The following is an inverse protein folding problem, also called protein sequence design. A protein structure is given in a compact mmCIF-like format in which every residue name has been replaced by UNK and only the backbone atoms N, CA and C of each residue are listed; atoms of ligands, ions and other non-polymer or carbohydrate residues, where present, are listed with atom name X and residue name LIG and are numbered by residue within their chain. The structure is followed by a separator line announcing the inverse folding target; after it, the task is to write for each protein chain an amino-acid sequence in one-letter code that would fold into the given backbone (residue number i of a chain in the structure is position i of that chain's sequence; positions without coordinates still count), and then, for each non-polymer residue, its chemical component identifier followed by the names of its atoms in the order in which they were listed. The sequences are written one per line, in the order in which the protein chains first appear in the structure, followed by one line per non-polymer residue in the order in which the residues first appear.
data_IF_008714439768
#
_entry.id   IF_008714439768
#
_cell.length_a   1.000
_cell.length_b   1.000
_cell.length_c   1.000
_cell.angle_alpha   90.00
_cell.angle_beta   90.00
_cell.angle_gamma   90.00
#
_symmetry.space_group_name_H-M   'P 1'
#
loop_
_entity.id
_entity.type
_entity.pdbx_description
1 polymer ?
#
# COMPACT_ATOMS: atom_id res chain seq x y z
N UNK A 1 -37.17 22.07 -52.23
CA UNK A 1 -37.14 23.45 -51.43
C UNK A 1 -36.59 22.70 -49.81
N UNK A 2 -35.69 23.40 -49.31
CA UNK A 2 -35.28 23.52 -48.09
C UNK A 2 -34.91 21.95 -47.32
N UNK A 3 -34.12 21.09 -47.13
CA UNK A 3 -32.94 21.68 -46.18
C UNK A 3 -33.34 21.18 -44.99
N UNK A 4 -32.71 20.27 -44.02
CA UNK A 4 -32.11 20.58 -42.99
C UNK A 4 -31.60 18.89 -42.38
N UNK A 5 -30.48 18.06 -42.50
CA UNK A 5 -30.02 16.89 -41.77
C UNK A 5 -29.24 17.65 -40.58
N UNK A 6 -29.78 17.52 -39.75
CA UNK A 6 -29.33 17.84 -38.12
C UNK A 6 -28.21 16.13 -38.04
N UNK A 7 -27.14 16.39 -38.72
CA UNK A 7 -26.03 15.61 -38.19
C UNK A 7 -25.58 15.32 -36.66
N UNK A 8 -26.29 14.36 -35.87
CA UNK A 8 -26.09 14.40 -34.65
C UNK A 8 -24.25 13.38 -34.57
N UNK A 9 -22.89 14.03 -34.65
CA UNK A 9 -21.96 12.89 -34.67
C UNK A 9 -21.99 13.05 -33.48
N UNK A 10 -22.32 11.82 -32.76
CA UNK A 10 -22.17 11.09 -30.99
C UNK A 10 -21.09 10.57 -31.34
N UNK A 11 -20.39 12.09 -30.76
CA UNK A 11 -18.87 11.76 -30.13
C UNK A 11 -18.65 10.64 -29.58
N UNK A 12 -17.79 9.41 -29.86
CA UNK A 12 -17.41 8.12 -29.10
C UNK A 12 -16.56 8.81 -27.73
N UNK A 13 -17.21 8.58 -26.58
CA UNK A 13 -16.49 8.56 -25.83
C UNK A 13 -15.74 6.91 -24.94
N UNK A 14 -14.67 7.07 -25.50
CA UNK A 14 -14.42 5.78 -25.09
C UNK A 14 -13.57 6.17 -23.58
N UNK A 15 -14.72 5.14 -22.63
CA UNK A 15 -14.46 5.39 -21.12
C UNK A 15 -13.35 4.97 -21.02
N UNK A 16 -11.74 5.27 -20.93
CA UNK A 16 -10.43 4.25 -20.17
C UNK A 16 -10.73 4.56 -18.78
N UNK A 17 -11.30 2.85 -18.99
CA UNK A 17 -11.19 2.75 -17.21
C UNK A 17 -10.07 2.69 -16.78
N UNK A 18 -9.87 3.20 -16.25
CA UNK A 18 -8.40 3.46 -15.16
C UNK A 18 -8.18 1.88 -14.81
N UNK A 19 -7.03 1.42 -15.15
CA UNK A 19 -6.43 0.19 -15.08
C UNK A 19 -5.69 0.47 -13.61
N UNK A 20 -6.50 0.55 -12.33
CA UNK A 20 -5.67 0.54 -10.63
C UNK A 20 -4.62 -0.10 -10.81
N UNK A 21 -3.51 0.68 -10.93
CA UNK A 21 -2.29 -0.41 -11.38
C UNK A 21 -1.75 -1.48 -10.51
N UNK A 22 -1.92 -2.86 -10.94
CA UNK A 22 -1.55 -3.93 -10.42
C UNK A 22 0.01 -3.43 -10.12
N UNK A 23 -0.03 -2.98 -9.07
CA UNK A 23 1.74 -2.69 -8.78
C UNK A 23 2.87 -4.28 -9.19
N UNK A 24 3.56 -3.96 -9.75
CA UNK A 24 3.99 -5.23 -9.71
C UNK A 24 4.59 -6.21 -8.52
N UNK A 25 4.14 -7.32 -8.49
CA UNK A 25 4.34 -8.68 -7.14
C UNK A 25 5.45 -8.18 -6.46
N UNK A 26 6.86 -7.97 -7.14
CA UNK A 26 7.91 -7.71 -6.77
C UNK A 26 8.27 -6.51 -5.67
N UNK A 27 7.91 -5.51 -6.09
CA UNK A 27 7.74 -4.26 -5.55
C UNK A 27 6.61 -4.20 -4.42
N UNK A 28 5.75 -4.73 -4.50
CA UNK A 28 4.64 -5.13 -3.44
C UNK A 28 5.58 -5.72 -1.82
N UNK A 29 5.96 -6.96 -2.59
CA UNK A 29 6.79 -7.92 -1.97
C UNK A 29 8.14 -7.22 -0.92
N UNK A 30 8.87 -6.07 -1.60
CA UNK A 30 9.98 -5.50 -0.98
C UNK A 30 9.54 -4.44 -0.25
N UNK A 31 8.33 -4.07 -0.70
CA UNK A 31 7.42 -3.20 0.33
C UNK A 31 7.08 -3.76 2.02
N UNK A 32 6.76 -5.08 1.69
CA UNK A 32 6.02 -5.69 2.51
C UNK A 32 7.35 -6.47 3.67
N UNK A 33 8.64 -6.47 2.93
CA UNK A 33 9.73 -7.20 3.71
C UNK A 33 10.35 -6.05 4.49
N UNK A 34 10.64 -4.84 3.84
CA UNK A 34 10.84 -3.58 4.92
C UNK A 34 9.79 -3.00 5.97
N UNK A 35 8.63 -3.40 5.68
CA UNK A 35 8.12 -2.94 6.78
C UNK A 35 7.66 -4.26 7.68
N UNK A 36 7.60 -5.35 7.54
CA UNK A 36 7.96 -6.23 8.11
C UNK A 36 9.50 -6.27 9.47
N UNK A 37 10.75 -5.95 8.68
CA UNK A 37 12.24 -5.70 9.11
C UNK A 37 11.78 -4.52 10.14
N UNK A 38 11.04 -3.69 10.04
CA UNK A 38 11.31 -2.46 10.82
C UNK A 38 10.10 -3.20 12.16
N UNK A 39 8.97 -3.67 11.81
CA UNK A 39 8.49 -4.37 13.16
C UNK A 39 9.24 -5.31 14.13
N UNK A 40 10.05 -6.02 13.36
CA UNK A 40 11.20 -7.15 14.13
C UNK A 40 12.25 -5.69 14.34
N UNK A 41 12.48 -4.91 13.95
CA UNK A 41 13.54 -4.16 14.73
C UNK A 41 12.92 -3.75 16.02
N UNK A 42 11.61 -3.18 16.15
CA UNK A 42 11.24 -2.40 17.34
C UNK A 42 11.22 -3.38 18.29
N UNK A 43 10.46 -4.95 18.20
CA UNK A 43 10.23 -6.10 18.89
C UNK A 43 11.11 -6.38 19.49
N UNK A 44 12.55 -6.47 18.66
CA UNK A 44 13.84 -6.66 19.53
C UNK A 44 14.53 -5.52 19.89
N UNK A 45 14.43 -4.57 19.70
CA UNK A 45 14.73 -3.23 20.80
C UNK A 45 14.03 -3.34 21.85
N UNK A 46 12.30 -4.18 21.86
CA UNK A 46 11.75 -3.99 23.12
C UNK A 46 11.89 -4.69 24.10
N UNK A 47 12.53 -6.02 23.47
CA UNK A 47 12.97 -7.33 23.99
C UNK A 47 14.23 -6.79 24.82
N UNK A 48 14.99 -6.00 24.44
CA UNK A 48 16.63 -5.50 25.01
C UNK A 48 16.16 -4.70 25.95
N UNK A 49 15.03 -4.20 25.90
CA UNK A 49 14.77 -2.97 26.86
C UNK A 49 15.18 -1.98 27.12
N UNK A 50 14.89 -0.95 27.73
CA UNK A 50 15.62 0.69 27.51
C UNK A 50 15.11 1.62 29.01
N UNK A 51 14.93 2.55 28.59
CA UNK A 51 14.13 3.49 29.51
C UNK A 51 12.88 4.07 28.83
N UNK A 52 11.96 4.15 30.14
CA UNK A 52 10.18 3.96 29.37
C UNK A 52 9.97 5.25 28.61
N UNK A 53 10.75 6.11 27.86
CA UNK A 53 10.60 7.22 26.99
C UNK A 53 11.00 6.79 25.93
N UNK A 54 12.03 5.78 26.01
CA UNK A 54 12.63 4.62 24.60
C UNK A 54 11.64 3.56 24.35
N UNK A 55 11.41 2.82 25.59
CA UNK A 55 10.32 1.81 25.09
C UNK A 55 8.50 2.24 24.19
N UNK A 56 8.40 3.46 24.97
CA UNK A 56 6.89 3.77 24.70
C UNK A 56 7.38 4.84 23.06
N UNK A 57 8.34 5.03 22.63
CA UNK A 57 8.39 5.61 20.71
C UNK A 57 8.33 4.35 20.40
N UNK A 58 9.08 3.18 20.47
CA UNK A 58 9.62 1.81 19.50
C UNK A 58 7.37 1.50 19.67
N UNK A 59 7.58 1.38 20.67
CA UNK A 59 5.91 1.29 20.62
C UNK A 59 4.93 1.91 19.67
N UNK A 60 5.44 3.65 19.90
CA UNK A 60 4.34 3.92 18.57
C UNK A 60 4.92 3.31 17.32
N UNK A 61 5.71 3.88 17.00
CA UNK A 61 7.08 3.37 15.99
C UNK A 61 6.24 1.92 15.40
N UNK A 62 6.31 0.99 16.36
CA UNK A 62 6.03 -0.17 15.63
C UNK A 62 4.22 -0.40 15.52
N UNK A 63 3.62 0.41 16.35
CA UNK A 63 2.05 0.62 15.69
C UNK A 63 1.59 1.39 14.20
N UNK A 64 2.65 1.99 13.75
CA UNK A 64 2.65 2.51 12.85
C UNK A 64 3.17 1.84 11.38
N UNK A 65 3.81 1.21 11.78
CA UNK A 65 4.37 -0.09 11.18
C UNK A 65 3.66 -1.12 10.36
N UNK A 66 2.88 -1.39 11.75
CA UNK A 66 1.89 -2.78 11.52
C UNK A 66 0.77 -1.77 10.82
N UNK A 67 -0.17 -0.78 11.08
CA UNK A 67 -1.04 -0.38 10.45
C UNK A 67 -0.68 -0.12 8.80
N UNK A 68 0.83 0.37 8.97
CA UNK A 68 0.90 -0.09 7.35
C UNK A 68 0.99 -1.04 6.54
N UNK A 69 1.58 -2.36 7.49
CA UNK A 69 1.57 -3.42 6.98
C UNK A 69 0.09 -3.76 6.41
N UNK A 70 -0.67 -3.42 7.34
CA UNK A 70 -2.40 -4.28 6.99
C UNK A 70 -2.76 -3.12 5.80
N UNK A 71 -2.19 -1.79 5.75
CA UNK A 71 -2.96 -0.93 4.72
C UNK A 71 -2.91 -1.59 3.23
N UNK A 72 -1.53 -1.76 3.21
CA UNK A 72 -0.77 -2.45 1.98
C UNK A 72 -1.09 -3.30 1.33
N UNK A 73 -1.81 -4.44 2.35
CA UNK A 73 -2.44 -6.22 1.96
C UNK A 73 -1.16 -7.39 2.40
N UNK A 74 -0.27 -6.68 3.06
CA UNK A 74 1.22 -7.40 3.13
C UNK A 74 0.84 -8.69 3.80
N UNK A 75 -0.40 -8.88 4.39
CA UNK A 75 -1.14 -10.64 4.86
C UNK A 75 -1.05 -11.31 3.85
N UNK A 76 -1.24 -10.91 2.47
CA UNK A 76 -1.12 -11.84 1.53
C UNK A 76 0.07 -12.17 1.34
N UNK A 77 0.72 -11.80 1.94
CA UNK A 77 2.66 -12.36 0.87
C UNK A 77 3.04 -12.76 2.49
N UNK A 78 2.17 -13.08 3.55
CA UNK A 78 2.86 -13.59 4.52
C UNK A 78 3.62 -15.32 4.16
N UNK A 79 3.70 -16.05 2.99
CA UNK A 79 4.32 -17.16 3.10
C UNK A 79 5.68 -16.59 2.00
N UNK A 80 5.91 -15.46 1.63
CA UNK A 80 7.13 -15.13 0.65
C UNK A 80 7.94 -14.69 1.74
N UNK A 81 7.43 -13.71 2.79
CA UNK A 81 8.00 -12.63 3.29
C UNK A 81 8.89 -13.85 4.01
N UNK A 82 10.24 -13.19 4.50
CA UNK A 82 11.08 -13.95 5.35
C UNK A 82 11.76 -13.42 6.92
#
# INVERSE_FOLDING_TARGET
MRSSVLGVACAVVLSVSASAGVAAPDKALAQCQKLKDQIERYDALRRQGGSGAKMDNWKRARRQHEKRFRDEGCHYHRHELR
#
